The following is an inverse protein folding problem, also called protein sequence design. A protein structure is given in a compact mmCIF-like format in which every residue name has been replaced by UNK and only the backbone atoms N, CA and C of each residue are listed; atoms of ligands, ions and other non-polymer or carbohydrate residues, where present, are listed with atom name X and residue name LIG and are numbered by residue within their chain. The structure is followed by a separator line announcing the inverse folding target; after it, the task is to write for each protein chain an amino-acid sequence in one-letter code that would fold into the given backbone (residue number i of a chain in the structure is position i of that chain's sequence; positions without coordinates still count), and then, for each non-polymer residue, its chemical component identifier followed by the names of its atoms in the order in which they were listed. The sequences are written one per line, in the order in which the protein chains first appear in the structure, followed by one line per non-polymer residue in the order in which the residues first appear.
data_IF_518398971656
#
_entry.id   IF_518398971656
#
_cell.length_a   1.000
_cell.length_b   1.000
_cell.length_c   1.000
_cell.angle_alpha   90.00
_cell.angle_beta   90.00
_cell.angle_gamma   90.00
#
_symmetry.space_group_name_H-M   'P 1'
#
loop_
_entity.id
_entity.type
_entity.pdbx_description
1 polymer ?
#
# COMPACT_ATOMS: atom_id res chain seq x y z
N UNK A 1 -28.71 0.46 -12.62
CA UNK A 1 -27.12 0.39 -13.09
C UNK A 1 -26.85 0.88 -12.14
N UNK A 2 -25.71 -0.32 -11.16
CA UNK A 2 -24.93 -0.57 -10.14
C UNK A 2 -24.12 -1.45 -10.45
N UNK A 3 -22.83 -0.79 -10.96
CA UNK A 3 -21.31 -1.75 -11.21
C UNK A 3 -20.67 -0.99 -10.61
N UNK A 4 -20.51 -0.70 -8.98
CA UNK A 4 -20.08 0.10 -7.92
C UNK A 4 -18.35 -1.16 -8.33
N UNK A 5 -17.89 -0.72 -9.12
CA UNK A 5 -16.45 -1.41 -9.00
C UNK A 5 -15.87 -1.13 -7.46
N UNK A 6 -15.45 -1.96 -6.96
CA UNK A 6 -15.18 -1.97 -5.34
C UNK A 6 -13.90 -1.32 -5.23
N UNK A 7 -13.94 -0.02 -5.41
CA UNK A 7 -12.77 1.52 -4.81
C UNK A 7 -11.89 0.77 -4.11
N UNK A 8 -10.86 0.40 -4.95
CA UNK A 8 -9.82 -0.10 -4.41
C UNK A 8 -9.51 1.63 -3.04
N UNK A 9 -8.90 0.80 -1.67
CA UNK A 9 -9.12 1.72 -0.73
C UNK A 9 -7.80 2.98 -0.63
N UNK A 10 -7.17 2.74 -2.14
CA UNK A 10 -5.98 3.34 -2.10
C UNK A 10 -6.06 4.31 -3.92
N UNK A 11 -5.99 5.27 -4.02
CA UNK A 11 -5.89 5.98 -5.45
C UNK A 11 -4.14 6.61 -5.67
N UNK A 12 -3.70 5.83 -7.16
CA UNK A 12 -2.66 6.52 -7.57
C UNK A 12 -2.40 7.89 -7.76
N UNK A 13 -1.16 7.77 -7.34
CA UNK A 13 -0.65 9.91 -6.82
C UNK A 13 -0.81 10.34 -5.56
N UNK A 14 -1.39 9.66 -4.61
CA UNK A 14 -2.03 10.00 -3.45
C UNK A 14 -0.74 9.53 -1.86
N UNK A 15 -0.86 9.57 -1.09
CA UNK A 15 -0.18 10.06 -0.28
C UNK A 15 -0.83 8.83 1.17
N UNK A 16 -0.83 7.81 1.51
CA UNK A 16 -1.51 7.28 2.58
C UNK A 16 -0.54 6.83 4.02
N UNK A 17 -0.51 7.07 5.07
CA UNK A 17 -0.07 6.98 6.55
C UNK A 17 -0.34 5.55 6.36
N UNK A 18 0.12 4.53 6.01
CA UNK A 18 0.15 3.08 6.38
C UNK A 18 1.43 2.55 7.65
N UNK A 19 1.16 1.68 8.09
CA UNK A 19 1.62 1.23 9.40
C UNK A 19 2.25 -0.60 8.39
N UNK A 20 3.56 -0.63 8.37
CA UNK A 20 4.36 -1.90 8.23
C UNK A 20 3.83 -3.04 8.85
N UNK A 21 3.15 -3.78 8.84
CA UNK A 21 2.83 -5.01 9.35
C UNK A 21 3.67 -5.96 9.22
N UNK A 22 4.65 -6.07 8.29
CA UNK A 22 5.58 -7.37 7.89
C UNK A 22 6.74 -7.16 6.88
N UNK A 23 7.68 -7.63 6.72
CA UNK A 23 8.34 -7.40 5.70
C UNK A 23 9.25 -8.61 5.00
N UNK A 24 9.21 -8.56 3.91
CA UNK A 24 9.78 -9.44 2.81
C UNK A 24 11.64 -9.84 2.62
N UNK A 25 11.99 -11.11 2.78
CA UNK A 25 13.45 -10.94 2.95
C UNK A 25 14.17 -10.30 2.24
N UNK A 26 13.98 -9.71 1.17
CA UNK A 26 14.66 -8.51 0.49
C UNK A 26 14.44 -7.16 0.60
N UNK A 27 13.73 -6.55 2.04
CA UNK A 27 13.77 -5.66 2.70
C UNK A 27 12.41 -4.64 2.17
N UNK A 28 11.78 -5.54 1.20
CA UNK A 28 10.29 -4.88 1.01
C UNK A 28 9.17 -4.74 2.13
N UNK A 29 8.73 -3.51 2.81
CA UNK A 29 7.63 -3.73 3.53
C UNK A 29 6.13 -3.65 3.13
N UNK A 30 5.62 -4.69 3.89
CA UNK A 30 4.04 -5.07 3.40
C UNK A 30 2.92 -4.08 4.59
N UNK A 31 2.73 -3.09 4.07
CA UNK A 31 1.59 -2.42 4.18
C UNK A 31 0.25 -3.40 3.81
N UNK A 32 -1.44 -2.80 5.22
CA UNK A 32 -2.48 -3.57 4.56
C UNK A 32 -3.41 -2.53 5.01
N UNK A 33 -4.21 -1.85 3.82
CA UNK A 33 -5.50 -0.98 4.25
C UNK A 33 -6.60 -1.56 3.80
N UNK A 34 -7.30 -2.22 5.17
CA UNK A 34 -8.34 -2.37 4.70
C UNK A 34 -8.55 -3.99 3.87
N UNK A 35 -7.76 -4.75 4.00
CA UNK A 35 -7.37 -6.42 3.52
C UNK A 35 -6.70 -5.63 2.29
N UNK A 36 -6.43 -5.30 1.80
CA UNK A 36 -5.53 -4.18 0.44
C UNK A 36 -4.27 -4.65 0.94
N UNK A 37 -3.35 -5.02 0.61
CA UNK A 37 -2.15 -4.92 0.16
C UNK A 37 -1.17 -4.21 -0.59
N UNK A 38 -0.49 -3.24 -0.37
CA UNK A 38 0.51 -2.39 -0.44
C UNK A 38 1.93 -3.01 0.09
N UNK A 39 2.59 -3.03 -1.19
CA UNK A 39 4.05 -3.05 -1.23
C UNK A 39 4.67 -1.84 -1.31
N UNK A 40 5.91 -2.09 0.03
CA UNK A 40 6.35 -0.36 0.17
C UNK A 40 8.11 -1.02 0.22
N UNK A 41 9.16 -0.35 -0.66
CA UNK A 41 10.07 -0.28 -0.63
C UNK A 41 10.74 0.57 0.14
N UNK A 42 12.07 0.01 0.85
CA UNK A 42 13.11 0.55 1.96
C UNK A 42 11.84 1.35 3.13
N UNK A 43 11.62 0.10 3.47
CA UNK A 43 10.44 0.31 4.69
C UNK A 43 10.94 -1.02 5.89
N UNK A 44 10.58 -0.49 7.13
CA UNK A 44 10.29 -1.39 8.75
C UNK A 44 9.30 -2.02 8.99
N UNK A 45 9.29 -3.47 9.60
CA UNK A 45 8.13 -3.65 10.03
C UNK A 45 7.86 -2.89 11.61
N UNK A 46 6.51 -2.76 11.88
CA UNK A 46 6.22 -1.65 12.82
C UNK A 46 6.45 -0.42 12.76
N UNK A 47 7.22 0.46 11.88
CA UNK A 47 7.26 1.84 11.73
C UNK A 47 5.70 1.82 10.74
N UNK A 48 5.17 2.98 11.44
CA UNK A 48 3.98 3.91 10.46
C UNK A 48 4.51 4.99 9.97
N UNK A 49 5.07 4.74 8.14
CA UNK A 49 5.37 5.61 7.44
C UNK A 49 4.24 6.39 5.93
N UNK A 50 4.66 7.42 5.82
CA UNK A 50 3.88 7.83 4.65
C UNK A 50 4.23 7.22 3.66
N UNK A 51 3.63 6.69 3.04
CA UNK A 51 3.90 6.27 1.55
C UNK A 51 3.31 6.51 0.22
N UNK A 52 3.70 7.09 -0.91
CA UNK A 52 3.35 7.44 -1.95
C UNK A 52 2.61 6.55 -2.81
N UNK A 53 1.36 5.84 -3.22
CA UNK A 53 0.75 5.10 -4.32
C UNK A 53 0.99 5.55 -5.60
N UNK A 54 2.35 4.93 -6.31
CA UNK A 54 2.35 4.48 -7.75
C UNK A 54 1.51 3.90 -8.81
N UNK A 55 1.16 3.00 -8.70
CA UNK A 55 0.15 2.26 -9.18
C UNK A 55 -0.51 1.39 -8.18
N UNK A 56 -1.98 1.23 -8.64
CA UNK A 56 -2.83 0.88 -8.19
C UNK A 56 -3.22 -0.36 -9.37
N UNK A 57 -3.59 -1.49 -8.92
CA UNK A 57 -4.10 -2.83 -9.36
C UNK A 57 -4.82 -3.31 -8.91
N UNK A 58 -5.31 -4.41 -9.92
CA UNK A 58 -7.34 -4.89 -9.01
C UNK A 58 -6.97 -5.80 -7.57
N UNK A 59 -5.88 -5.79 -7.64
CA UNK A 59 -5.77 -7.04 -5.92
C UNK A 59 -4.59 -5.80 -5.18
N UNK A 60 -3.74 -4.99 -5.65
CA UNK A 60 -2.72 -4.67 -4.58
C UNK A 60 -2.17 -3.54 -4.95
N UNK A 61 -1.61 -2.22 -4.58
CA UNK A 61 -0.93 -1.97 -4.96
C UNK A 61 0.57 -1.36 -4.56
N UNK A 62 1.24 -0.57 -5.54
CA UNK A 62 2.83 -0.47 -5.51
C UNK A 62 2.66 0.81 -4.76
N UNK A 63 3.67 1.33 -3.97
CA UNK A 63 4.06 2.54 -3.40
C UNK A 63 5.53 2.34 -3.06
N UNK A 64 6.14 3.65 -2.71
CA UNK A 64 7.78 4.20 -1.91
C UNK A 64 7.20 4.83 -0.77
N UNK A 65 7.85 4.96 -0.30
CA UNK A 65 8.03 5.32 1.00
C UNK A 65 8.68 7.03 0.94
N UNK A 66 7.99 8.14 1.22
CA UNK A 66 8.21 9.24 1.32
C UNK A 66 8.92 9.90 2.20
#
# INVERSE_FOLDING_TARGET
MGGSAPAAPVEAGKEYDVKIEDIAREGDGIARIEGFVIFVADTQVGDAVKIQVDKVMRRFAIGHKV
#
